data_IF_415251874421
#
_entry.id   IF_415251874421
#
_cell.length_a   1.000
_cell.length_b   1.000
_cell.length_c   1.000
_cell.angle_alpha   90.00
_cell.angle_beta   90.00
_cell.angle_gamma   90.00
#
_symmetry.space_group_name_H-M   'P 1'
#
loop_
_entity.id
_entity.type
_entity.pdbx_description
1 polymer ?
#
# COMPACT_ATOMS: atom_id res chain seq x y z
N UNK A 1 12.52 11.51 -17.48
CA UNK A 1 12.61 12.29 -16.00
C UNK A 1 14.09 11.88 -15.31
N UNK A 2 14.94 12.58 -14.89
CA UNK A 2 15.87 12.03 -14.36
C UNK A 2 15.40 12.30 -12.76
N UNK A 3 15.76 11.67 -11.86
CA UNK A 3 15.81 10.92 -10.41
C UNK A 3 17.26 11.29 -9.84
N UNK A 4 17.18 11.61 -8.85
CA UNK A 4 18.21 11.99 -8.03
C UNK A 4 18.27 10.77 -6.54
N UNK A 5 19.86 10.60 -6.21
CA UNK A 5 19.51 9.32 -4.94
C UNK A 5 20.37 10.45 -3.81
N UNK A 6 19.79 10.99 -2.85
CA UNK A 6 20.15 11.73 -1.81
C UNK A 6 20.43 11.33 -0.61
N UNK A 7 21.63 11.48 0.40
CA UNK A 7 21.35 10.68 1.33
C UNK A 7 20.33 11.23 2.84
N UNK A 8 19.95 10.79 3.43
CA UNK A 8 19.11 11.20 4.42
C UNK A 8 19.41 12.41 5.38
N UNK A 9 20.66 12.06 5.43
CA UNK A 9 21.19 13.12 6.89
C UNK A 9 21.65 14.75 5.68
N UNK A 10 21.19 14.81 3.98
CA UNK A 10 21.07 16.10 3.92
C UNK A 10 19.82 16.57 3.40
N UNK A 11 18.81 16.38 4.25
CA UNK A 11 17.42 16.73 3.93
C UNK A 11 16.79 16.30 4.96
N UNK A 12 16.32 17.71 5.05
CA UNK A 12 15.30 17.91 6.33
C UNK A 12 13.86 17.19 6.15
N UNK A 13 13.26 16.38 7.10
CA UNK A 13 12.32 15.76 7.25
C UNK A 13 11.04 16.29 7.45
N UNK A 14 9.66 16.86 7.19
CA UNK A 14 8.85 17.37 7.01
C UNK A 14 7.67 16.70 7.89
N UNK A 15 7.16 16.58 8.78
CA UNK A 15 6.19 15.81 9.28
C UNK A 15 4.91 16.54 8.93
N UNK A 16 4.50 16.20 7.90
CA UNK A 16 3.41 16.66 6.90
C UNK A 16 2.31 15.53 6.73
N UNK A 17 1.92 14.11 7.35
CA UNK A 17 1.45 13.04 7.26
C UNK A 17 0.56 12.88 8.39
N UNK A 18 -0.76 13.88 8.29
CA UNK A 18 -1.34 13.89 9.20
C UNK A 18 -2.69 13.51 8.64
N UNK A 19 -2.58 12.09 8.24
CA UNK A 19 -3.75 11.98 7.46
C UNK A 19 -4.88 10.28 8.06
N UNK A 20 -5.85 10.38 7.67
CA UNK A 20 -7.03 9.47 8.02
C UNK A 20 -7.17 7.94 8.03
N UNK A 21 -6.01 7.58 6.77
CA UNK A 21 -5.50 6.04 6.95
C UNK A 21 -4.06 6.24 6.22
N UNK A 22 -3.90 4.50 6.32
CA UNK A 22 -1.98 4.54 5.94
C UNK A 22 -1.11 5.59 6.71
N UNK A 23 -1.91 5.59 8.02
CA UNK A 23 -1.20 6.40 8.72
C UNK A 23 -0.03 6.41 9.14
N UNK A 24 0.61 4.40 9.50
CA UNK A 24 1.80 3.90 9.59
C UNK A 24 2.55 3.78 8.21
N UNK A 25 2.37 4.51 6.57
CA UNK A 25 3.08 4.40 5.73
C UNK A 25 4.33 5.67 6.22
N UNK A 26 4.26 6.61 6.90
CA UNK A 26 4.81 7.62 7.44
C UNK A 26 5.51 8.24 6.05
N UNK A 27 4.90 8.88 5.08
CA UNK A 27 4.98 9.23 3.64
C UNK A 27 5.21 11.02 3.58
N UNK A 28 6.25 11.22 4.97
CA UNK A 28 6.68 12.61 5.15
C UNK A 28 7.23 13.22 4.02
N UNK A 29 7.13 14.72 3.86
CA UNK A 29 7.58 15.65 3.35
C UNK A 29 9.07 15.71 3.31
N UNK A 30 9.94 16.30 2.35
CA UNK A 30 11.21 16.94 2.75
C UNK A 30 11.74 17.79 1.97
N UNK A 31 12.69 18.73 2.65
CA UNK A 31 13.34 19.88 1.90
C UNK A 31 14.73 19.24 1.64
N UNK A 32 15.15 20.47 0.42
CA UNK A 32 16.30 20.16 0.21
C UNK A 32 17.00 21.48 -0.52
N UNK A 33 17.81 22.62 0.62
CA UNK A 33 18.10 23.69 -0.48
C UNK A 33 19.05 23.54 -0.63
N UNK A 34 19.85 23.94 -1.87
CA UNK A 34 20.92 24.08 -2.84
C UNK A 34 22.07 23.08 -2.54
N UNK A 35 21.33 21.87 -2.87
CA UNK A 35 22.24 20.45 -2.74
C UNK A 35 22.81 20.47 -4.35
N UNK A 36 24.05 20.35 -4.24
CA UNK A 36 24.86 19.39 -5.34
C UNK A 36 24.63 18.45 -5.69
N UNK A 37 23.92 17.26 -6.63
CA UNK A 37 23.99 16.08 -6.11
C UNK A 37 24.98 15.44 -7.63
N UNK A 38 26.42 14.64 -7.17
CA UNK A 38 26.96 14.11 -7.95
C UNK A 38 26.69 13.16 -9.29
N UNK A 39 26.90 13.31 -10.06
CA UNK A 39 26.59 12.89 -11.71
C UNK A 39 26.24 11.01 -11.27
N UNK A 40 26.83 10.47 -10.41
CA UNK A 40 26.71 8.70 -10.38
C UNK A 40 25.46 9.10 -9.20
N UNK A 41 24.63 9.94 -8.31
CA UNK A 41 23.99 9.63 -7.58
C UNK A 41 22.60 10.16 -8.40
N UNK A 42 22.38 10.11 -9.29
CA UNK A 42 21.62 10.29 -10.58
C UNK A 42 21.50 9.17 -11.82
N UNK A 43 20.20 9.45 -12.17
CA UNK A 43 19.85 8.25 -13.36
C UNK A 43 18.29 9.01 -14.20
N UNK A 44 18.31 8.67 -15.83
CA UNK A 44 17.84 9.10 -15.97
C UNK A 44 16.69 8.16 -16.82
N UNK A 45 15.52 8.28 -16.11
CA UNK A 45 14.32 7.27 -16.17
C UNK A 45 14.05 6.78 -17.87
N UNK A 46 14.21 5.50 -18.62
CA UNK A 46 14.26 4.32 -19.87
C UNK A 46 15.32 4.11 -20.38
N UNK A 47 17.19 4.87 -19.27
CA UNK A 47 18.19 4.58 -20.36
C UNK A 47 18.38 2.80 -19.94
N UNK A 48 18.70 1.82 -20.14
CA UNK A 48 19.21 0.58 -20.65
C UNK A 48 19.37 -0.09 -19.01
N UNK A 49 19.16 -1.16 -18.26
CA UNK A 49 19.78 -1.30 -16.98
C UNK A 49 21.31 -1.61 -17.12
N UNK A 50 21.87 -0.82 -15.74
CA UNK A 50 23.01 -1.32 -15.87
C UNK A 50 23.51 -3.19 -15.60
N UNK A 51 22.98 -3.75 -14.68
CA UNK A 51 23.20 -4.81 -14.45
C UNK A 51 22.33 -6.03 -15.54
N UNK A 52 22.87 -7.46 -15.60
CA UNK A 52 22.16 -8.39 -16.12
C UNK A 52 21.60 -8.98 -15.21
N UNK A 53 20.12 -8.91 -15.35
CA UNK A 53 19.45 -9.53 -14.71
C UNK A 53 17.47 -9.83 -15.11
N UNK A 54 16.94 -10.78 -14.89
CA UNK A 54 15.54 -10.42 -15.28
C UNK A 54 14.38 -9.50 -14.68
N UNK A 55 15.10 -9.29 -13.56
CA UNK A 55 14.35 -7.93 -12.48
C UNK A 55 14.58 -6.80 -12.72
N UNK A 56 15.31 -6.36 -14.05
CA UNK A 56 16.38 -4.82 -13.80
C UNK A 56 15.49 -4.50 -15.24
N UNK A 57 14.94 -5.86 -15.84
CA UNK A 57 14.49 -5.52 -17.59
C UNK A 57 12.76 -5.16 -17.10
N UNK A 58 12.63 -5.40 -15.70
CA UNK A 58 10.74 -4.97 -15.33
C UNK A 58 10.73 -3.88 -15.08
N UNK A 59 9.64 -3.01 -16.39
CA UNK A 59 8.66 -1.90 -16.29
C UNK A 59 8.84 -1.07 -14.37
N UNK A 60 9.22 -0.27 -14.29
CA UNK A 60 9.38 0.14 -13.34
C UNK A 60 8.02 0.58 -12.41
N UNK A 61 6.91 0.79 -13.51
CA UNK A 61 5.73 1.17 -13.32
C UNK A 61 4.70 -0.11 -12.67
N UNK A 62 5.36 -1.04 -13.54
CA UNK A 62 5.29 -2.60 -12.82
C UNK A 62 4.75 -3.03 -11.20
N UNK A 63 6.43 -3.10 -11.24
CA UNK A 63 7.08 -3.27 -9.69
C UNK A 63 6.08 -2.23 -8.98
N UNK A 64 6.12 -1.07 -9.21
CA UNK A 64 5.27 -0.34 -7.88
C UNK A 64 3.62 -0.63 -7.81
N UNK A 65 2.80 -0.57 -9.03
CA UNK A 65 1.71 -1.30 -9.08
C UNK A 65 1.02 -2.17 -8.66
N UNK A 66 2.21 -3.49 -8.77
CA UNK A 66 2.35 -4.43 -7.83
C UNK A 66 2.52 -4.42 -6.46
N UNK A 67 3.45 -3.70 -5.79
CA UNK A 67 3.55 -3.37 -4.62
C UNK A 67 1.84 -3.13 -3.01
N UNK A 68 1.42 -1.79 -4.46
CA UNK A 68 -0.21 -1.22 -4.12
C UNK A 68 -0.77 -1.99 -4.05
N UNK A 69 -1.10 -3.06 -5.19
CA UNK A 69 -2.12 -3.95 -5.10
C UNK A 69 -1.99 -5.14 -4.17
N UNK A 70 -0.56 -5.54 -3.78
CA UNK A 70 -0.56 -6.45 -2.76
C UNK A 70 -0.79 -5.80 -1.12
N UNK A 71 -0.56 -4.55 -1.30
CA UNK A 71 -1.01 -4.01 0.06
C UNK A 71 -2.41 -3.38 0.23
N UNK A 72 -3.28 -3.45 -1.02
CA UNK A 72 -4.43 -3.69 -0.60
C UNK A 72 -5.32 -4.66 -0.54
N UNK A 73 -4.66 -5.68 -1.22
CA UNK A 73 -4.79 -7.40 -1.06
C UNK A 73 -4.90 -7.50 0.57
N UNK A 74 -3.71 -6.97 0.81
CA UNK A 74 -3.78 -7.67 2.29
C UNK A 74 -4.64 -6.28 3.39
N UNK A 75 -4.92 -5.63 3.29
CA UNK A 75 -5.69 -4.89 3.95
C UNK A 75 -7.33 -5.11 3.75
N UNK A 76 -7.41 -5.88 2.58
CA UNK A 76 -8.56 -6.27 2.18
C UNK A 76 -9.07 -7.45 3.09
N UNK A 77 -8.30 -8.87 2.82
CA UNK A 77 -8.19 -9.76 3.28
C UNK A 77 -8.07 -9.80 5.10
N UNK A 78 -7.33 -8.88 5.61
CA UNK A 78 -7.04 -8.33 7.16
C UNK A 78 -8.88 -8.10 7.51
N UNK A 79 -9.02 -7.08 7.04
CA UNK A 79 -10.29 -6.62 7.00
C UNK A 79 -11.65 -8.13 6.67
N UNK A 80 -11.80 -8.66 6.15
CA UNK A 80 -12.45 -9.64 6.41
C UNK A 80 -12.20 -10.51 7.55
N UNK A 81 -11.20 -11.10 7.40
CA UNK A 81 -10.68 -11.63 8.90
C UNK A 81 -10.98 -11.30 10.02
N UNK A 82 -10.92 -10.32 10.13
CA UNK A 82 -11.29 -9.71 11.76
C UNK A 82 -12.99 -9.54 11.54
N UNK A 83 -13.48 -8.92 10.50
CA UNK A 83 -15.15 -9.05 10.68
C UNK A 83 -15.75 -10.56 11.10
N UNK A 84 -15.08 -11.38 10.06
CA UNK A 84 -15.46 -12.82 10.80
C UNK A 84 -15.15 -12.97 12.31
N UNK A 85 -14.41 -12.93 12.37
CA UNK A 85 -13.54 -12.93 13.76
C UNK A 85 -14.94 -12.20 14.89
N UNK A 86 -15.25 -11.16 14.39
CA UNK A 86 -16.03 -9.87 14.92
C UNK A 86 -17.56 -10.88 15.21
N UNK A 87 -18.02 -11.77 14.30
CA UNK A 87 -19.02 -12.02 13.79
C UNK A 87 -19.89 -13.07 14.64
N UNK A 88 -18.30 -14.27 15.16
CA UNK A 88 -18.47 -15.17 15.96
C UNK A 88 -18.42 -14.74 17.48
N UNK A 89 -17.42 -13.75 17.59
CA UNK A 89 -17.15 -13.49 18.74
C UNK A 89 -18.39 -12.54 19.84
N UNK A 90 -19.08 -12.10 18.78
CA UNK A 90 -20.20 -11.17 19.34
C UNK A 90 -21.86 -11.76 19.64
N UNK A 91 -21.98 -11.68 20.94
CA UNK A 91 -23.17 -12.20 21.49
C UNK A 91 -24.07 -10.82 21.21
N UNK A 92 -25.38 -11.32 20.42
CA UNK A 92 -25.84 -10.50 20.68
C UNK A 92 -26.69 -9.94 22.01
N UNK A 93 -26.70 -8.41 22.41
CA UNK A 93 -27.28 -7.52 22.97
C UNK A 93 -28.80 -7.40 22.58
N UNK A 94 -30.04 -8.13 23.19
CA UNK A 94 -31.39 -8.13 22.50
C UNK A 94 -31.95 -8.48 21.19
N UNK A 95 -31.14 -9.28 20.32
CA UNK A 95 -31.78 -9.39 19.00
C UNK A 95 -31.07 -11.16 18.51
N UNK A 96 -31.61 -12.10 17.83
CA UNK A 96 -30.78 -13.14 17.36
C UNK A 96 -29.45 -13.03 16.59
N UNK A 97 -28.74 -14.50 16.71
CA UNK A 97 -27.29 -14.48 16.44
C UNK A 97 -27.02 -13.36 15.18
N UNK A 98 -26.17 -12.81 14.48
CA UNK A 98 -25.69 -11.76 13.41
C UNK A 98 -25.90 -13.22 12.23
N UNK A 99 -25.46 -14.67 12.39
CA UNK A 99 -25.64 -15.23 11.84
C UNK A 99 -27.11 -15.85 11.05
N UNK A 100 -28.16 -15.65 11.50
CA UNK A 100 -29.65 -15.75 11.55
C UNK A 100 -30.07 -14.06 10.68
N UNK A 101 -29.62 -13.09 10.60
CA UNK A 101 -30.13 -12.44 9.91
C UNK A 101 -29.48 -12.14 8.32
N UNK A 102 -30.84 -11.76 7.74
CA UNK A 102 -30.80 -12.04 6.28
C UNK A 102 -30.00 -11.19 5.29
N UNK A 103 -29.49 -10.08 6.14
CA UNK A 103 -28.69 -8.62 5.88
C UNK A 103 -26.93 -8.88 5.97
N UNK A 104 -27.01 -9.44 6.56
CA UNK A 104 -25.45 -10.20 6.89
C UNK A 104 -24.98 -11.38 5.78
N UNK A 105 -25.73 -12.49 5.48
CA UNK A 105 -25.46 -13.49 4.41
C UNK A 105 -25.37 -12.56 3.18
N UNK A 106 -26.01 -11.79 2.75
CA UNK A 106 -25.84 -10.49 1.83
C UNK A 106 -24.92 -10.06 1.59
N UNK A 107 -24.19 -9.39 2.13
CA UNK A 107 -22.96 -8.59 2.68
C UNK A 107 -21.89 -9.30 2.64
N UNK A 108 -21.87 -10.97 3.65
CA UNK A 108 -20.60 -11.59 3.29
C UNK A 108 -20.47 -12.30 2.01
N UNK A 109 -21.75 -12.41 1.50
CA UNK A 109 -21.88 -13.17 -0.28
C UNK A 109 -21.23 -12.29 -1.38
N UNK A 110 -20.94 -11.09 -1.17
CA UNK A 110 -20.42 -9.79 -2.20
C UNK A 110 -18.78 -9.23 -1.55
N UNK A 111 -18.56 -9.75 -0.57
CA UNK A 111 -17.04 -9.40 -0.53
C UNK A 111 -16.17 -10.36 -1.17
N UNK A 112 -16.48 -11.73 -1.43
CA UNK A 112 -15.39 -12.39 -1.84
C UNK A 112 -15.26 -12.41 -3.42
N UNK A 113 -16.59 -12.52 -4.10
CA UNK A 113 -16.72 -12.03 -5.81
C UNK A 113 -15.55 -10.95 -6.19
N UNK A 114 -15.18 -10.05 -5.41
CA UNK A 114 -14.76 -8.59 -6.06
C UNK A 114 -13.29 -9.36 -6.55
N UNK A 115 -12.47 -10.20 -4.82
CA UNK A 115 -11.33 -10.97 -4.98
C UNK A 115 -10.91 -11.72 -5.94
N UNK A 116 -11.63 -12.70 -6.35
CA UNK A 116 -11.47 -13.27 -7.50
C UNK A 116 -11.26 -13.24 -8.88
N UNK A 117 -11.28 -11.88 -9.48
CA UNK A 117 -11.34 -11.50 -10.82
C UNK A 117 -10.61 -10.33 -10.82
N UNK A 118 -9.34 -11.09 -10.86
CA UNK A 118 -7.98 -10.52 -11.37
C UNK A 118 -6.89 -11.32 -12.18
#
# INVERSE_FOLDING_TARGET
MRNMLIPKEQVEFIDTWQVSGLRGTGSFSFTADELFVPEGHSFIEGNPPREGGPLYVIPKTLLFCSGFATTALGVARSGLDSIIELSEAKTPQEQDLLQSQPFTHRELGMGPGCLEVS
#
